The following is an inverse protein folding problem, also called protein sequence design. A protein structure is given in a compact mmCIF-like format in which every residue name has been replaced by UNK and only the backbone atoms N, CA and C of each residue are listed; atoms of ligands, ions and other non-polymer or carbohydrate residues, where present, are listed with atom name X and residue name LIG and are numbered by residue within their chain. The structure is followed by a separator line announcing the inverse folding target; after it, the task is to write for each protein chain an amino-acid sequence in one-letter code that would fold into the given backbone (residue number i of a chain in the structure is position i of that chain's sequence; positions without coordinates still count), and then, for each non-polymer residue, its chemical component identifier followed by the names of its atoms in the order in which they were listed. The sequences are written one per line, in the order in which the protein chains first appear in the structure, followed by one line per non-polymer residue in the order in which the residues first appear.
data_IF_631200512804
#
_entry.id   IF_631200512804
#
_cell.length_a   1.000
_cell.length_b   1.000
_cell.length_c   1.000
_cell.angle_alpha   90.00
_cell.angle_beta   90.00
_cell.angle_gamma   90.00
#
_symmetry.space_group_name_H-M   'P 1'
#
loop_
_entity.id
_entity.type
_entity.pdbx_description
1 polymer ?
#
# COMPACT_ATOMS: atom_id res chain seq x y z
N UNK A 1 28.05 19.29 -24.96
CA UNK A 1 27.14 19.09 -23.60
C UNK A 1 25.65 18.95 -23.37
N UNK A 2 25.44 17.74 -23.99
CA UNK A 2 23.76 17.85 -24.21
C UNK A 2 23.10 17.85 -23.08
N UNK A 3 22.27 18.49 -22.09
CA UNK A 3 21.69 18.10 -20.59
C UNK A 3 21.23 16.99 -20.88
N UNK A 4 21.51 15.89 -19.85
CA UNK A 4 21.00 14.90 -19.36
C UNK A 4 19.76 15.59 -18.82
N UNK A 5 18.77 14.77 -18.72
CA UNK A 5 17.76 14.67 -17.44
C UNK A 5 16.05 15.51 -17.52
N UNK A 6 15.34 14.47 -17.57
CA UNK A 6 14.11 14.64 -16.57
C UNK A 6 13.82 13.48 -16.23
N UNK A 7 14.45 12.41 -15.07
CA UNK A 7 13.58 11.62 -14.27
C UNK A 7 13.34 11.82 -13.53
N UNK A 8 12.70 12.65 -13.74
CA UNK A 8 11.69 14.00 -12.28
C UNK A 8 10.33 13.79 -11.68
N UNK A 9 9.74 12.96 -12.56
CA UNK A 9 8.70 12.81 -12.69
C UNK A 9 7.96 11.57 -11.52
N UNK A 10 7.73 11.20 -10.47
CA UNK A 10 6.96 10.14 -9.54
C UNK A 10 6.31 9.80 -10.76
N UNK A 11 6.17 8.04 -10.63
CA UNK A 11 5.39 7.78 -11.69
C UNK A 11 4.15 7.31 -10.83
N UNK A 12 2.98 7.37 -12.02
CA UNK A 12 1.62 7.03 -11.59
C UNK A 12 1.48 6.33 -10.36
N UNK A 13 2.17 5.04 -10.19
CA UNK A 13 2.31 3.95 -8.88
C UNK A 13 2.00 4.17 -7.84
N UNK A 14 3.17 5.56 -7.22
CA UNK A 14 3.73 5.64 -6.47
C UNK A 14 2.56 6.75 -5.59
N UNK A 15 1.82 7.64 -6.40
CA UNK A 15 0.80 8.33 -6.17
C UNK A 15 -0.84 7.09 -5.80
N UNK A 16 -0.74 6.36 -6.57
CA UNK A 16 -1.69 5.41 -6.65
C UNK A 16 -1.71 4.72 -4.74
N UNK A 17 -0.70 4.20 -4.50
CA UNK A 17 -0.47 3.46 -3.04
C UNK A 17 -0.85 4.89 -2.04
N UNK A 18 0.17 5.99 -2.54
CA UNK A 18 0.02 6.92 -1.20
C UNK A 18 -1.40 7.33 -0.94
N UNK A 19 -2.31 7.53 -2.00
CA UNK A 19 -4.00 7.96 -2.78
C UNK A 19 -4.96 6.90 -1.03
N UNK A 20 -4.49 5.49 -1.28
CA UNK A 20 -5.02 4.57 -1.03
C UNK A 20 -4.56 4.29 0.78
N UNK A 21 -3.40 4.61 0.79
CA UNK A 21 -2.83 4.56 2.31
C UNK A 21 -3.17 5.57 3.14
N UNK A 22 -3.88 7.09 2.19
CA UNK A 22 -4.76 7.90 3.19
C UNK A 22 -6.05 7.52 3.12
N UNK A 23 -6.66 7.40 2.04
CA UNK A 23 -7.75 6.99 1.86
C UNK A 23 -9.03 6.06 2.59
N UNK A 24 -7.88 5.01 2.97
CA UNK A 24 -8.37 4.01 3.94
C UNK A 24 -8.65 4.39 5.70
N UNK A 25 -8.29 5.31 5.98
CA UNK A 25 -8.58 6.06 6.95
C UNK A 25 -9.90 7.09 6.99
N UNK A 26 -10.64 7.47 6.05
CA UNK A 26 -11.69 8.00 5.43
C UNK A 26 -12.28 7.20 5.58
N UNK A 27 -12.54 6.09 4.91
CA UNK A 27 -13.07 4.94 4.45
C UNK A 27 -13.62 4.11 5.96
N UNK A 28 -12.43 4.36 6.77
CA UNK A 28 -12.44 3.80 8.56
C UNK A 28 -13.47 4.15 9.30
N UNK A 29 -13.93 5.74 8.90
CA UNK A 29 -14.86 6.43 9.43
C UNK A 29 -16.21 5.98 9.12
N UNK A 30 -16.49 5.30 7.63
CA UNK A 30 -17.01 4.59 8.08
C UNK A 30 -18.06 3.31 8.99
N UNK A 31 -17.23 2.82 9.55
CA UNK A 31 -17.31 2.21 10.99
C UNK A 31 -17.65 0.76 10.43
N UNK A 32 -18.60 0.34 10.97
CA UNK A 32 -19.16 -1.26 10.57
C UNK A 32 -19.23 -1.49 9.39
N UNK A 33 -19.53 -1.18 8.34
CA UNK A 33 -18.97 -0.95 6.68
C UNK A 33 -17.82 -1.16 6.16
N UNK A 34 -17.13 -0.54 6.93
CA UNK A 34 -15.41 -0.77 6.35
C UNK A 34 -15.19 -2.01 7.20
N UNK A 35 -15.23 -2.39 8.07
CA UNK A 35 -15.07 -3.53 9.35
C UNK A 35 -15.72 -5.18 8.76
N UNK A 36 -16.68 -4.86 8.25
CA UNK A 36 -17.37 -6.50 7.83
C UNK A 36 -16.70 -6.11 5.92
N UNK A 37 -16.30 -5.16 5.25
CA UNK A 37 -15.97 -5.43 3.96
C UNK A 37 -14.11 -5.62 4.18
N UNK A 38 -13.59 -5.65 5.04
CA UNK A 38 -12.15 -5.87 5.60
C UNK A 38 -12.74 -7.47 6.24
N UNK A 39 -13.36 -7.68 6.78
CA UNK A 39 -13.64 -9.29 7.72
C UNK A 39 -14.19 -10.13 6.45
N UNK A 40 -14.79 -10.11 6.03
CA UNK A 40 -15.25 -10.75 4.59
C UNK A 40 -14.25 -10.78 3.53
N UNK A 41 -12.99 -10.35 3.49
CA UNK A 41 -11.97 -10.13 2.29
C UNK A 41 -10.66 -10.63 3.17
N UNK A 42 -10.63 -10.73 4.22
CA UNK A 42 -9.94 -11.31 5.25
C UNK A 42 -8.47 -12.41 4.48
N UNK A 43 -9.03 -13.21 4.31
CA UNK A 43 -7.90 -14.03 3.29
C UNK A 43 -7.08 -13.67 2.11
N UNK A 44 -7.86 -13.14 1.20
CA UNK A 44 -6.98 -12.25 0.38
C UNK A 44 -6.13 -11.30 0.85
N UNK A 45 -6.44 -10.44 1.67
CA UNK A 45 -6.03 -9.37 2.54
C UNK A 45 -4.91 -10.21 3.39
N UNK A 46 -4.74 -10.80 4.09
CA UNK A 46 -3.86 -11.33 5.10
C UNK A 46 -2.78 -11.75 4.43
N UNK A 47 -3.21 -12.96 3.17
CA UNK A 47 -1.92 -13.36 2.52
C UNK A 47 -1.21 -12.08 1.86
N UNK A 48 -1.94 -11.03 1.63
CA UNK A 48 -0.77 -10.36 1.02
C UNK A 48 0.03 -9.22 1.77
N UNK A 49 -0.92 -9.32 2.53
CA UNK A 49 -0.03 -8.47 3.75
C UNK A 49 1.22 -9.14 4.49
N UNK A 50 0.78 -10.15 5.06
CA UNK A 50 1.85 -11.07 5.31
C UNK A 50 3.25 -10.93 4.93
N UNK A 51 2.81 -11.49 3.26
CA UNK A 51 3.72 -12.01 2.70
C UNK A 51 4.75 -10.55 1.97
N UNK A 52 3.94 -9.44 1.85
CA UNK A 52 4.82 -7.98 1.67
C UNK A 52 5.55 -8.02 2.98
N UNK A 53 4.55 -7.92 3.84
CA UNK A 53 5.33 -7.68 5.47
C UNK A 53 6.78 -8.60 6.00
N UNK A 54 6.53 -9.70 5.64
CA UNK A 54 7.69 -10.35 5.47
C UNK A 54 9.02 -9.67 4.72
N UNK A 55 9.03 -10.20 2.98
CA UNK A 55 9.50 -10.03 2.71
C UNK A 55 10.50 -8.57 2.51
N UNK A 56 9.71 -7.61 2.52
CA UNK A 56 9.88 -6.30 2.16
C UNK A 56 10.51 -5.11 3.58
N UNK A 57 10.18 -6.05 4.76
CA UNK A 57 10.25 -5.18 5.82
C UNK A 57 10.86 -6.43 6.99
N UNK A 58 10.50 -6.90 7.10
CA UNK A 58 11.41 -8.28 8.02
C UNK A 58 12.29 -9.12 7.65
N UNK A 59 12.60 -9.41 6.26
CA UNK A 59 13.56 -10.04 6.20
C UNK A 59 14.68 -9.28 5.55
N UNK A 60 14.46 -8.19 4.91
CA UNK A 60 15.76 -7.59 5.21
C UNK A 60 16.35 -6.96 5.86
N UNK A 61 15.86 -6.72 7.50
CA UNK A 61 16.53 -6.16 8.29
C UNK A 61 16.72 -7.33 9.55
N UNK A 62 16.17 -8.26 9.53
CA UNK A 62 16.76 -9.20 10.25
C UNK A 62 17.09 -10.84 9.78
N UNK A 63 16.51 -11.26 8.38
CA UNK A 63 17.42 -12.90 8.42
C UNK A 63 18.42 -12.25 6.71
#
# INVERSE_FOLDING_TARGET
MIVSGRKDRPSLKHYSRQLLHVAHKVAAESGSIYLEAVREHRLIIGRHVTGNFFQRHIRPLFL
#
